data_IF_831645630308
#
_entry.id   IF_831645630308
#
_cell.length_a   1.000
_cell.length_b   1.000
_cell.length_c   1.000
_cell.angle_alpha   90.00
_cell.angle_beta   90.00
_cell.angle_gamma   90.00
#
_symmetry.space_group_name_H-M   'P 1'
#
loop_
_entity.id
_entity.type
_entity.pdbx_description
1 polymer ?
#
# COMPACT_ATOMS: atom_id res chain seq x y z
N UNK A 1 -2.04 28.86 9.70
CA UNK A 1 -3.08 27.14 9.57
C UNK A 1 -3.07 26.60 10.99
N UNK A 2 -4.17 26.42 10.84
CA UNK A 2 -4.36 25.12 12.01
C UNK A 2 -3.38 23.28 12.24
N UNK A 3 -2.64 23.40 13.33
CA UNK A 3 -1.61 22.57 13.43
C UNK A 3 -2.59 21.25 14.00
N UNK A 4 -1.83 19.93 14.26
CA UNK A 4 -2.66 18.46 14.46
C UNK A 4 -1.80 18.04 15.48
N UNK A 5 -2.44 17.43 16.52
CA UNK A 5 -1.70 16.61 17.45
C UNK A 5 -2.02 14.98 16.30
N UNK A 6 -0.39 15.01 16.18
CA UNK A 6 -0.58 13.24 15.66
C UNK A 6 -0.04 12.02 16.20
N UNK A 7 -0.78 10.92 16.27
CA UNK A 7 -0.14 9.75 16.72
C UNK A 7 0.29 8.90 16.15
N UNK A 8 1.53 8.74 15.77
CA UNK A 8 1.50 7.33 14.85
C UNK A 8 1.75 5.66 15.70
N UNK A 9 0.94 4.65 15.62
CA UNK A 9 0.54 3.60 16.57
C UNK A 9 1.40 2.58 15.38
N UNK A 10 2.10 1.99 15.98
CA UNK A 10 3.50 1.16 15.65
C UNK A 10 4.86 1.81 15.03
N UNK A 11 4.64 3.07 15.87
CA UNK A 11 6.39 4.01 15.23
C UNK A 11 7.67 3.37 14.95
N UNK A 12 7.75 2.29 15.67
CA UNK A 12 9.07 1.71 15.38
C UNK A 12 9.20 0.94 14.33
N UNK A 13 8.23 0.41 13.79
CA UNK A 13 8.01 -0.36 12.23
C UNK A 13 8.22 0.08 11.34
N UNK A 14 9.10 -0.25 9.85
CA UNK A 14 8.87 0.23 8.54
C UNK A 14 8.20 1.02 8.00
N UNK A 15 6.68 1.12 8.50
CA UNK A 15 5.36 1.86 8.03
C UNK A 15 5.63 2.84 8.88
N UNK A 16 5.50 2.93 10.06
CA UNK A 16 5.80 3.33 11.14
C UNK A 16 6.87 4.63 10.51
N UNK A 17 7.85 4.29 10.43
CA UNK A 17 8.70 5.47 10.24
C UNK A 17 8.61 5.87 8.72
N UNK A 18 8.04 5.12 7.93
CA UNK A 18 8.05 5.46 7.05
C UNK A 18 7.14 6.99 6.77
N UNK A 19 5.91 6.76 8.05
CA UNK A 19 4.67 7.54 8.07
C UNK A 19 5.36 8.88 8.54
N UNK A 20 6.50 8.92 9.63
CA UNK A 20 7.32 10.46 9.88
C UNK A 20 8.07 11.02 8.95
N UNK A 21 8.14 10.32 7.80
CA UNK A 21 9.28 10.82 6.83
C UNK A 21 8.25 11.37 6.07
N UNK A 22 7.14 10.51 5.46
CA UNK A 22 6.01 11.11 4.60
C UNK A 22 5.33 12.30 5.23
N UNK A 23 5.20 12.56 6.51
CA UNK A 23 4.99 14.19 6.78
C UNK A 23 5.74 14.72 6.96
N UNK A 24 6.82 14.61 7.32
CA UNK A 24 7.85 16.04 7.16
C UNK A 24 7.96 16.20 5.32
N UNK A 25 7.79 15.37 4.63
CA UNK A 25 8.39 15.66 3.29
C UNK A 25 6.89 16.55 2.33
N UNK A 26 5.68 16.08 3.22
CA UNK A 26 4.50 16.84 2.86
C UNK A 26 3.86 18.13 3.61
N UNK A 27 5.27 18.29 4.33
CA UNK A 27 4.83 20.23 5.21
C UNK A 27 3.57 19.36 5.62
N UNK A 28 3.06 18.46 6.12
CA UNK A 28 1.70 17.96 6.72
C UNK A 28 1.57 18.89 8.02
N UNK A 29 0.39 19.74 8.62
CA UNK A 29 0.70 20.48 9.53
C UNK A 29 0.19 19.80 10.97
N UNK A 30 2.04 19.11 11.58
CA UNK A 30 1.79 18.81 12.60
C UNK A 30 2.27 19.69 13.57
N UNK A 31 1.36 20.12 15.28
CA UNK A 31 1.65 20.48 16.02
C UNK A 31 2.57 19.97 17.15
N UNK A 32 2.32 18.50 17.77
CA UNK A 32 2.85 17.49 18.56
C UNK A 32 2.67 16.00 17.58
N UNK A 33 4.08 15.40 17.62
CA UNK A 33 4.14 13.86 17.03
C UNK A 33 4.41 13.32 18.36
N UNK A 34 3.64 12.12 17.90
CA UNK A 34 3.71 10.79 19.48
C UNK A 34 3.78 9.41 18.43
N UNK A 35 4.77 8.98 19.01
CA UNK A 35 5.36 7.83 18.94
C UNK A 35 4.59 6.56 19.40
N UNK A 36 4.41 5.77 19.21
CA UNK A 36 3.51 4.98 20.19
C UNK A 36 3.67 3.22 19.48
N UNK A 37 4.10 2.60 20.49
CA UNK A 37 4.68 1.38 19.95
C UNK A 37 4.35 0.29 21.30
N UNK A 38 4.71 -0.95 21.23
CA UNK A 38 5.44 -1.88 22.65
C UNK A 38 6.09 -1.54 23.50
N UNK A 39 5.79 -2.76 24.83
CA UNK A 39 6.88 -1.90 26.22
C UNK A 39 8.53 -2.43 25.35
N UNK A 40 9.12 -3.23 24.73
CA UNK A 40 10.17 -3.28 23.95
C UNK A 40 10.72 -2.37 23.22
N UNK A 41 10.01 -1.60 22.72
CA UNK A 41 10.65 -0.50 21.97
C UNK A 41 10.47 0.83 22.79
N UNK A 42 9.84 1.42 24.51
CA UNK A 42 9.40 2.30 24.75
C UNK A 42 11.23 2.81 25.38
N UNK A 43 10.78 4.28 25.11
CA UNK A 43 12.28 4.63 25.57
C UNK A 43 13.43 4.60 24.34
N UNK A 44 12.87 4.22 23.29
CA UNK A 44 13.95 4.57 21.95
C UNK A 44 13.67 5.99 21.75
N UNK A 45 14.29 6.24 21.03
CA UNK A 45 14.37 7.78 20.50
C UNK A 45 14.32 8.19 18.33
N UNK A 46 13.21 8.78 18.20
CA UNK A 46 13.61 8.62 16.48
C UNK A 46 13.94 10.09 16.38
N UNK A 47 14.41 10.23 15.29
CA UNK A 47 14.77 11.57 15.01
C UNK A 47 13.68 11.94 13.84
N UNK A 48 12.84 13.48 13.90
CA UNK A 48 11.93 13.99 13.07
C UNK A 48 12.11 15.08 13.32
N UNK A 49 12.22 16.16 11.57
CA UNK A 49 12.47 17.05 11.68
C UNK A 49 13.76 17.87 12.07
N UNK A 50 14.31 17.13 12.77
CA UNK A 50 15.15 18.02 13.30
C UNK A 50 15.81 18.01 15.34
N UNK A 51 14.22 17.00 15.21
CA UNK A 51 13.74 16.88 17.19
C UNK A 51 14.26 15.50 17.27
N UNK A 52 13.89 14.91 18.73
CA UNK A 52 14.48 13.81 19.16
C UNK A 52 13.10 13.43 19.77
N UNK A 53 12.39 12.32 19.54
CA UNK A 53 11.19 11.77 19.87
C UNK A 53 10.90 10.81 20.38
N UNK A 54 11.18 10.92 21.90
CA UNK A 54 10.84 9.30 22.76
C UNK A 54 9.61 8.40 22.36
N UNK A 55 10.13 7.11 21.74
CA UNK A 55 8.91 6.64 21.87
C UNK A 55 8.23 6.20 23.16
N UNK A 56 6.71 6.34 23.08
CA UNK A 56 5.72 6.17 24.10
C UNK A 56 5.23 4.83 24.43
N UNK A 57 4.53 4.35 25.12
CA UNK A 57 3.78 2.95 25.61
C UNK A 57 2.20 3.26 24.52
N UNK A 58 2.01 2.46 23.65
CA UNK A 58 0.78 2.34 23.53
C UNK A 58 -0.33 1.63 24.60
N UNK A 59 -1.57 2.96 25.13
CA UNK A 59 -2.15 2.53 25.84
C UNK A 59 -3.45 3.59 25.39
N UNK A 60 -4.57 3.36 25.93
CA UNK A 60 -5.89 3.80 25.73
C UNK A 60 -5.44 5.95 26.28
N UNK A 61 -5.16 5.65 26.71
CA UNK A 61 -4.64 7.08 27.65
C UNK A 61 -3.64 7.94 26.75
N UNK A 62 -2.66 7.42 26.02
CA UNK A 62 -1.82 7.73 25.23
C UNK A 62 -2.67 8.56 23.81
N UNK A 63 -4.11 8.33 22.90
CA UNK A 63 -4.82 8.83 22.53
C UNK A 63 -5.71 9.99 22.82
N UNK A 64 -5.76 10.58 24.22
CA UNK A 64 -6.01 11.48 24.48
C UNK A 64 -5.82 12.81 24.18
N UNK A 65 -6.55 13.72 23.24
CA UNK A 65 -6.09 14.75 23.00
C UNK A 65 -5.69 14.99 21.58
N UNK A 66 -5.58 13.78 20.99
CA UNK A 66 -4.81 13.28 19.51
C UNK A 66 -5.84 13.94 18.51
N UNK A 67 -5.62 14.32 17.53
CA UNK A 67 -6.34 14.70 16.36
C UNK A 67 -6.65 13.32 15.28
N UNK A 68 -5.78 12.93 14.82
CA UNK A 68 -5.72 11.91 14.11
C UNK A 68 -4.08 11.12 14.35
N UNK A 69 -4.57 9.84 14.40
CA UNK A 69 -3.99 8.39 14.67
C UNK A 69 -3.39 7.83 13.51
N UNK A 70 -2.45 7.68 13.26
CA UNK A 70 -2.17 7.16 11.99
C UNK A 70 -1.28 5.30 12.30
N UNK A 71 -2.45 4.35 11.87
CA UNK A 71 -1.85 2.95 12.00
C UNK A 71 -0.97 2.54 11.38
N UNK A 72 -0.04 1.71 12.07
CA UNK A 72 1.12 0.96 11.43
C UNK A 72 1.02 -0.14 11.85
N UNK A 73 0.12 -0.77 12.82
CA UNK A 73 0.45 -2.20 13.36
C UNK A 73 -0.63 -3.13 13.02
N UNK A 74 -0.61 -4.33 13.28
CA UNK A 74 -1.34 -5.54 13.10
C UNK A 74 -2.86 -5.40 13.48
N UNK A 75 -3.37 -6.01 12.98
CA UNK A 75 -4.77 -6.24 13.19
C UNK A 75 -5.53 -6.36 14.58
N UNK A 76 -4.87 -7.38 15.16
CA UNK A 76 -5.28 -7.14 16.73
C UNK A 76 -4.87 -6.14 17.40
N UNK A 77 -3.81 -5.76 16.90
CA UNK A 77 -3.72 -4.29 17.85
C UNK A 77 -4.85 -3.19 17.16
N UNK A 78 -4.98 -3.14 15.98
CA UNK A 78 -5.71 -2.02 15.58
C UNK A 78 -7.10 -2.35 16.18
N UNK A 79 -7.75 -3.30 15.85
CA UNK A 79 -9.11 -3.57 16.56
C UNK A 79 -9.21 -3.64 18.30
N UNK A 80 -8.03 -3.60 19.16
CA UNK A 80 -7.82 -3.37 20.78
C UNK A 80 -7.99 -2.00 20.68
N UNK A 81 -7.01 -1.59 19.96
CA UNK A 81 -6.88 0.42 20.04
C UNK A 81 -8.12 1.07 19.62
N UNK A 82 -8.80 0.91 18.42
CA UNK A 82 -9.53 1.67 17.77
C UNK A 82 -10.41 2.17 18.34
N UNK A 83 -11.29 1.42 19.82
CA UNK A 83 -12.51 2.31 20.40
C UNK A 83 -11.53 2.77 21.11
N UNK A 84 -10.92 2.82 21.95
CA UNK A 84 -10.12 3.83 22.09
C UNK A 84 -10.14 5.38 21.64
N UNK A 85 -9.24 5.08 20.73
CA UNK A 85 -9.02 6.18 19.50
C UNK A 85 -10.18 7.21 19.62
N UNK A 86 -11.38 6.43 18.91
CA UNK A 86 -12.86 7.08 18.51
C UNK A 86 -13.02 7.59 19.51
N UNK A 87 -13.36 6.89 21.01
CA UNK A 87 -13.87 7.40 21.96
C UNK A 87 -12.73 8.88 22.41
N UNK A 88 -11.74 8.84 22.31
CA UNK A 88 -10.64 10.04 22.33
C UNK A 88 -10.93 11.19 21.44
N UNK A 89 -11.82 11.28 20.56
CA UNK A 89 -11.99 12.01 19.06
C UNK A 89 -11.58 12.33 18.47
N UNK A 90 -10.69 11.26 18.32
CA UNK A 90 -9.42 11.23 17.38
C UNK A 90 -10.04 10.31 15.99
N UNK A 91 -8.96 10.96 14.98
CA UNK A 91 -9.87 9.88 13.44
C UNK A 91 -8.97 8.70 13.45
N UNK A 92 -8.65 7.82 13.24
CA UNK A 92 -8.16 6.53 13.26
C UNK A 92 -7.98 6.33 11.81
N UNK A 93 -6.43 6.70 11.00
CA UNK A 93 -6.47 6.17 9.61
C UNK A 93 -5.61 4.72 9.69
N UNK A 94 -6.50 3.68 9.66
CA UNK A 94 -5.71 2.19 9.88
C UNK A 94 -5.03 1.85 8.34
N UNK A 95 -3.80 1.45 8.49
CA UNK A 95 -2.91 0.74 7.61
C UNK A 95 -2.95 -0.95 7.62
N UNK A 96 -3.95 -1.58 8.86
CA UNK A 96 -4.33 -3.25 8.98
C UNK A 96 -5.26 -3.18 8.15
N UNK A 97 -5.62 -5.19 8.13
CA UNK A 97 -6.76 -5.04 7.28
C UNK A 97 -8.03 -4.96 7.85
N UNK A 98 -7.64 -4.93 9.36
CA UNK A 98 -8.89 -5.15 10.41
C UNK A 98 -10.40 -4.50 9.88
N UNK A 99 -10.65 -3.42 9.09
CA UNK A 99 -12.05 -2.85 9.02
C UNK A 99 -11.91 -2.62 7.50
N UNK A 100 -11.65 -3.20 6.53
CA UNK A 100 -11.35 -3.02 4.99
C UNK A 100 -12.53 -2.97 4.58
N UNK A 101 -13.26 -4.15 4.69
CA UNK A 101 -14.32 -4.57 4.56
C UNK A 101 -15.63 -4.51 5.11
N UNK A 102 -15.42 -3.64 6.24
CA UNK A 102 -16.21 -3.15 7.33
C UNK A 102 -17.12 -2.31 6.61
N UNK A 103 -18.27 -2.63 6.26
CA UNK A 103 -19.55 -1.29 5.20
C UNK A 103 -19.74 0.07 5.81
N UNK A 104 -19.39 0.13 7.45
CA UNK A 104 -19.19 1.32 7.65
C UNK A 104 -18.00 2.40 7.76
N UNK A 105 -16.93 1.61 7.29
CA UNK A 105 -15.39 1.69 7.70
C UNK A 105 -15.15 2.71 5.87
N UNK A 106 -14.89 3.63 5.83
CA UNK A 106 -14.21 3.82 4.24
C UNK A 106 -12.81 3.34 3.47
N UNK A 107 -12.68 3.01 2.44
CA UNK A 107 -11.36 2.20 2.62
C UNK A 107 -11.26 3.38 1.58
N UNK A 108 -10.11 4.51 1.52
CA UNK A 108 -9.81 5.46 0.42
C UNK A 108 -8.54 5.10 -0.22
N UNK A 109 -8.42 5.47 -1.08
CA UNK A 109 -6.80 5.84 -2.07
C UNK A 109 -7.67 7.75 -2.82
N UNK A 110 -6.73 7.98 -2.10
CA UNK A 110 -7.22 9.88 -2.57
C UNK A 110 -7.16 10.12 -4.26
N UNK A 111 -6.57 9.75 -4.88
CA UNK A 111 -6.51 9.49 -6.12
C UNK A 111 -7.89 8.76 -7.25
N UNK A 112 -8.54 8.34 -6.03
CA UNK A 112 -9.91 8.02 -6.68
C UNK A 112 -11.13 8.09 -6.19
N UNK A 113 -11.57 7.27 -4.81
CA UNK A 113 -12.00 7.91 -3.96
C UNK A 113 -12.39 9.08 -2.78
N UNK A 114 -11.89 10.07 -2.98
CA UNK A 114 -11.36 10.90 -1.80
C UNK A 114 -12.60 11.38 -0.97
N UNK A 115 -14.04 11.44 -1.47
CA UNK A 115 -15.21 12.07 -1.25
C UNK A 115 -15.73 10.58 -0.39
N UNK A 116 -14.81 9.39 -0.02
CA UNK A 116 -15.63 8.42 0.87
C UNK A 116 -14.69 8.65 2.54
N UNK A 117 -13.69 9.45 2.22
CA UNK A 117 -13.03 10.08 3.73
C UNK A 117 -13.85 10.74 4.59
N UNK A 118 -15.00 11.21 3.92
CA UNK A 118 -15.97 12.50 4.39
C UNK A 118 -17.30 11.32 5.23
N UNK A 119 -17.43 10.22 4.45
CA UNK A 119 -18.29 9.25 5.76
C UNK A 119 -17.71 8.40 7.07
N UNK A 120 -16.68 8.72 7.05
CA UNK A 120 -15.94 8.08 8.17
C UNK A 120 -17.08 8.04 9.49
N UNK A 121 -17.04 7.43 10.46
CA UNK A 121 -17.38 7.56 11.65
C UNK A 121 -15.96 7.38 12.53
N UNK A 122 -15.34 7.93 12.40
CA UNK A 122 -13.80 8.13 13.78
C UNK A 122 -12.99 7.00 12.93
N UNK A 123 -13.22 6.11 11.93
CA UNK A 123 -11.95 4.92 11.29
C UNK A 123 -12.15 5.51 9.83
N UNK A 124 -11.17 5.20 9.39
CA UNK A 124 -11.03 5.08 7.68
C UNK A 124 -9.93 4.18 7.36
N UNK A 125 -10.06 3.52 6.85
CA UNK A 125 -8.83 2.47 6.22
C UNK A 125 -8.02 3.06 4.56
N UNK A 126 -6.85 2.28 5.15
CA UNK A 126 -5.93 1.91 4.00
C UNK A 126 -5.84 1.23 3.36
N UNK A 127 -6.09 1.10 1.91
CA UNK A 127 -6.28 -0.65 1.33
C UNK A 127 -4.49 -1.38 1.28
N UNK A 128 -4.71 -2.28 0.84
CA UNK A 128 -3.75 -3.30 0.80
C UNK A 128 -2.60 -2.61 -0.52
N UNK A 129 -1.08 -2.53 -0.43
CA UNK A 129 -0.23 -2.10 -1.03
C UNK A 129 -0.30 -2.60 -2.34
N UNK A 130 -0.48 -3.29 -2.97
CA UNK A 130 -1.07 -4.19 -4.04
C UNK A 130 -2.28 -3.41 -4.93
N UNK A 131 -3.26 -3.96 -4.14
CA UNK A 131 -3.85 -3.29 -4.68
C UNK A 131 -4.18 -1.68 -4.77
N UNK A 132 -3.75 -0.54 -4.35
CA UNK A 132 -3.38 0.18 -4.11
C UNK A 132 -2.83 0.95 -5.62
N UNK A 133 -1.43 0.22 -5.51
CA UNK A 133 -0.59 0.39 -6.70
C UNK A 133 -0.74 -0.40 -7.82
N UNK A 134 -2.01 -0.73 -8.00
CA UNK A 134 -2.91 -1.77 -9.47
C UNK A 134 -3.70 -0.71 -9.57
N UNK A 135 -4.54 -0.06 -8.55
CA UNK A 135 -5.89 0.26 -8.82
C UNK A 135 -5.34 2.18 -9.27
N UNK A 136 -4.33 2.40 -8.64
CA UNK A 136 -3.75 3.83 -9.24
C UNK A 136 -3.15 3.96 -10.72
N UNK A 137 -2.97 2.61 -11.13
CA UNK A 137 -2.21 2.57 -12.46
C UNK A 137 -2.98 2.77 -13.38
N UNK A 138 -4.42 2.13 -12.96
CA UNK A 138 -5.72 1.81 -13.91
C UNK A 138 -6.78 2.87 -13.96
N UNK A 139 -7.30 3.49 -12.81
CA UNK A 139 -8.15 3.68 -12.53
C UNK A 139 -8.40 4.95 -13.66
N UNK A 140 -7.57 5.59 -14.36
CA UNK A 140 -7.62 6.64 -15.74
C UNK A 140 -8.52 6.04 -16.69
N UNK A 141 -8.08 4.51 -17.05
CA UNK A 141 -9.08 3.97 -17.89
C UNK A 141 -10.43 3.77 -17.18
N UNK A 142 -11.42 3.65 -16.35
CA UNK A 142 -12.25 3.59 -15.74
C UNK A 142 -13.33 4.96 -16.06
N UNK A 143 -12.42 5.99 -15.88
CA UNK A 143 -13.21 7.44 -16.19
C UNK A 143 -13.84 7.30 -18.03
N UNK A 144 -12.31 6.42 -18.58
CA UNK A 144 -12.78 7.00 -19.85
C UNK A 144 -13.96 5.79 -20.41
N UNK A 145 -14.12 4.58 -19.81
CA UNK A 145 -14.89 3.38 -20.16
C UNK A 145 -14.44 2.48 -19.13
N UNK A 146 -16.15 2.12 -18.27
CA UNK A 146 -15.68 1.07 -16.99
C UNK A 146 -15.01 0.07 -17.42
N UNK A 147 -14.35 -0.34 -16.10
CA UNK A 147 -13.75 -1.52 -16.05
C UNK A 147 -14.42 -2.92 -15.38
N UNK A 148 -14.54 -3.72 -16.43
CA UNK A 148 -15.41 -4.98 -16.21
C UNK A 148 -14.49 -6.12 -15.37
N UNK A 149 -13.05 -6.22 -16.08
CA UNK A 149 -12.41 -7.71 -15.48
C UNK A 149 -10.98 -6.83 -15.36
N UNK A 150 -10.38 -7.68 -14.41
CA UNK A 150 -8.91 -7.55 -13.81
C UNK A 150 -8.07 -8.62 -13.67
N UNK A 151 -7.16 -9.44 -14.73
CA UNK A 151 -6.66 -10.62 -14.72
C UNK A 151 -4.93 -9.68 -14.29
N UNK A 152 -4.21 -10.36 -12.83
CA UNK A 152 -3.37 -10.07 -12.50
C UNK A 152 -2.69 -10.95 -12.08
N UNK A 153 -1.15 -10.48 -12.20
CA UNK A 153 -0.16 -11.06 -12.02
C UNK A 153 1.25 -10.10 -10.57
N UNK A 154 0.81 -10.20 -9.19
CA UNK A 154 1.53 -9.50 -8.93
C UNK A 154 3.17 -10.26 -8.42
N UNK A 155 4.13 -9.27 -8.35
CA UNK A 155 5.92 -9.23 -7.93
C UNK A 155 6.00 -8.78 -7.02
N UNK A 156 5.77 -9.14 -5.69
CA UNK A 156 5.74 -8.35 -4.56
C UNK A 156 7.36 -8.37 -3.75
N UNK A 157 7.86 -7.79 -3.73
CA UNK A 157 9.35 -7.30 -2.95
C UNK A 157 8.69 -7.82 -1.46
N UNK A 158 10.09 -7.92 -1.16
CA UNK A 158 10.30 -8.72 0.35
C UNK A 158 10.00 -8.00 1.41
N UNK A 159 10.28 -6.86 1.04
CA UNK A 159 9.99 -5.80 2.19
C UNK A 159 8.23 -5.78 2.56
N UNK A 160 7.62 -6.21 1.76
CA UNK A 160 5.80 -6.24 1.85
C UNK A 160 5.33 -7.18 3.41
N UNK A 161 6.80 -8.23 3.58
CA UNK A 161 6.77 -9.35 5.36
C UNK A 161 7.27 -8.11 6.02
N UNK A 162 7.57 -6.87 5.88
CA UNK A 162 8.18 -5.88 6.90
C UNK A 162 9.70 -5.83 7.11
N UNK A 163 10.51 -5.45 8.08
CA UNK A 163 11.75 -5.24 7.70
C UNK A 163 11.82 -6.83 8.24
N UNK A 164 11.51 -8.05 8.75
CA UNK A 164 12.22 -9.01 8.88
C UNK A 164 12.41 -9.73 6.78
N UNK A 165 11.66 -9.51 6.19
CA UNK A 165 11.68 -9.80 4.59
C UNK A 165 13.04 -9.23 3.97
N UNK A 166 13.59 -8.07 3.97
CA UNK A 166 14.70 -7.47 3.41
C UNK A 166 16.09 -8.10 4.32
N UNK A 167 15.96 -8.38 5.30
CA UNK A 167 17.28 -9.04 6.02
C UNK A 167 17.39 -10.50 5.94
N UNK A 168 16.29 -11.31 5.51
CA UNK A 168 16.70 -12.53 5.61
C UNK A 168 17.05 -12.80 4.06
N UNK A 169 16.32 -12.07 3.00
CA UNK A 169 16.93 -12.25 2.27
C UNK A 169 18.53 -11.86 1.52
N UNK A 170 18.80 -11.28 2.61
CA UNK A 170 20.68 -10.62 2.30
C UNK A 170 21.09 -11.61 2.80
N UNK A 171 20.54 -12.35 4.45
CA UNK A 171 21.43 -13.22 5.14
C UNK A 171 21.28 -14.50 4.16
N UNK A 172 20.15 -15.29 3.37
CA UNK A 172 20.56 -16.02 2.49
C UNK A 172 21.32 -15.97 1.68
N UNK A 173 21.06 -14.55 1.22
CA UNK A 173 22.45 -14.91 -0.23
C UNK A 173 23.62 -14.63 0.35
N UNK A 174 24.28 -14.32 1.60
CA UNK A 174 25.36 -14.68 2.13
C UNK A 174 25.60 -15.88 2.53
N UNK A 175 24.58 -16.67 3.11
CA UNK A 175 25.09 -17.85 3.54
C UNK A 175 25.16 -18.83 2.01
N UNK A 176 24.17 -18.51 1.43
CA UNK A 176 24.57 -19.19 -0.51
C UNK A 176 26.15 -19.37 -1.19
N UNK A 177 26.60 -17.40 -0.83
CA UNK A 177 27.38 -17.32 -1.20
C UNK A 177 28.70 -18.17 -0.53
N UNK A 178 28.54 -18.72 0.86
CA UNK A 178 29.58 -18.95 1.72
C UNK A 178 29.66 -21.16 1.70
N UNK A 179 28.07 -20.88 0.67
CA UNK A 179 28.53 -22.96 0.41
C UNK A 179 27.52 -23.30 1.58
N UNK A 180 26.82 -22.20 2.46
CA UNK A 180 25.79 -22.81 3.80
C UNK A 180 24.94 -22.95 3.12
N UNK A 181 23.73 -24.23 4.14
CA UNK A 181 22.69 -24.28 3.88
C UNK A 181 21.91 -23.00 4.61
N UNK A 182 20.50 -22.55 3.47
CA UNK A 182 19.54 -22.08 4.06
C UNK A 182 18.62 -22.55 5.04
N UNK A 183 17.62 -21.47 6.24
CA UNK A 183 16.85 -21.88 7.02
C UNK A 183 15.47 -21.01 7.05
N UNK A 184 14.60 -20.60 6.41
CA UNK A 184 14.19 -19.71 5.92
C UNK A 184 12.91 -19.53 8.04
N UNK A 185 12.81 -18.33 7.99
CA UNK A 185 12.33 -17.52 9.18
C UNK A 185 10.79 -16.62 8.77
N UNK A 186 10.84 -15.96 7.58
CA UNK A 186 10.02 -15.12 7.26
C UNK A 186 8.90 -15.60 6.37
N UNK A 187 9.86 -16.32 5.32
CA UNK A 187 9.11 -16.81 4.15
C UNK A 187 8.91 -18.68 4.33
N UNK A 188 7.82 -19.23 3.68
CA UNK A 188 7.72 -20.49 4.04
C UNK A 188 9.03 -21.09 3.44
N UNK A 189 9.78 -20.65 2.43
CA UNK A 189 10.88 -21.07 1.51
C UNK A 189 12.06 -20.49 1.11
N UNK A 190 13.19 -20.79 1.26
CA UNK A 190 14.01 -19.65 0.45
C UNK A 190 13.65 -19.21 -0.17
N UNK A 191 14.04 -17.26 -0.39
CA UNK A 191 13.60 -16.82 -1.39
C UNK A 191 14.31 -16.11 -2.46
N UNK A 192 15.77 -16.20 -1.19
CA UNK A 192 16.94 -15.28 -2.71
C UNK A 192 17.18 -16.60 -3.56
N UNK A 193 17.59 -16.17 -4.72
CA UNK A 193 17.32 -17.21 -6.39
C UNK A 193 16.15 -17.67 -6.40
N UNK A 194 14.88 -17.46 -6.09
CA UNK A 194 13.36 -18.28 -5.69
C UNK A 194 12.45 -17.36 -6.65
N UNK A 195 11.02 -17.69 -6.40
CA UNK A 195 9.98 -16.93 -6.31
C UNK A 195 9.01 -17.86 -5.78
N UNK A 196 8.34 -17.49 -4.66
CA UNK A 196 6.93 -18.13 -4.02
C UNK A 196 5.70 -17.39 -4.03
N UNK A 197 4.82 -18.48 -5.30
CA UNK A 197 3.36 -18.27 -5.74
C UNK A 197 3.17 -18.12 -4.44
N UNK A 198 2.55 -17.60 -3.52
CA UNK A 198 1.76 -18.07 -1.97
C UNK A 198 2.40 -16.80 -1.30
N UNK A 199 1.23 -15.73 -0.74
CA UNK A 199 1.28 -15.03 0.20
C UNK A 199 -0.17 -15.10 0.62
N UNK A 200 -0.05 -15.09 2.26
CA UNK A 200 -1.20 -15.19 2.91
C UNK A 200 -1.48 -16.43 3.05
N UNK A 201 -2.66 -16.94 3.35
CA UNK A 201 -3.26 -17.99 3.78
C UNK A 201 -4.24 -18.66 2.92
N UNK A 202 -5.08 -19.77 2.67
CA UNK A 202 -6.06 -19.99 1.78
C UNK A 202 -7.09 -19.00 2.17
N UNK A 203 -8.22 -18.95 1.41
CA UNK A 203 -9.13 -17.91 1.52
C UNK A 203 -10.64 -18.43 0.65
N UNK A 204 -10.07 -18.44 -0.63
CA UNK A 204 -11.60 -18.94 -1.45
C UNK A 204 -11.17 -19.89 -2.69
N UNK A 205 -11.72 -20.78 -2.34
CA UNK A 205 -11.36 -21.48 -3.78
C UNK A 205 -10.29 -21.79 -4.80
N UNK A 206 -8.56 -21.90 -3.90
CA UNK A 206 -7.57 -22.10 -4.07
C UNK A 206 -6.92 -20.31 -4.31
N UNK A 207 -7.50 -19.50 -4.42
CA UNK A 207 -7.15 -18.07 -3.97
C UNK A 207 -6.19 -18.01 -2.43
N UNK A 208 -5.40 -17.21 -2.22
CA UNK A 208 -5.13 -16.73 -1.32
C UNK A 208 -5.69 -15.55 -0.57
N UNK A 209 -5.53 -15.14 0.84
CA UNK A 209 -5.95 -14.11 1.39
C UNK A 209 -5.79 -12.87 0.40
N UNK A 210 -4.11 -12.45 -0.09
CA UNK A 210 -3.85 -11.62 -0.58
C UNK A 210 -4.06 -11.53 -2.34
N UNK A 211 -4.48 -12.14 -2.42
CA UNK A 211 -5.21 -12.13 -4.15
C UNK A 211 -6.68 -11.83 -3.80
N UNK A 212 -7.17 -12.48 -2.60
CA UNK A 212 -8.42 -11.76 -2.72
C UNK A 212 -8.85 -10.49 -2.19
N UNK A 213 -7.68 -9.69 -1.50
CA UNK A 213 -8.03 -8.43 -1.54
C UNK A 213 -8.44 -7.40 -2.56
N UNK A 214 -7.52 -7.87 -3.87
CA UNK A 214 -8.07 -6.95 -5.01
C UNK A 214 -9.30 -6.81 -5.29
N UNK A 215 -9.90 -8.16 -5.10
CA UNK A 215 -11.40 -7.95 -5.79
C UNK A 215 -11.95 -7.65 -5.04
N UNK A 216 -11.85 -7.89 -3.95
CA UNK A 216 -12.79 -7.44 -2.73
C UNK A 216 -13.18 -5.68 -2.04
N UNK A 217 -11.40 -5.37 -2.17
CA UNK A 217 -10.94 -3.92 -1.86
C UNK A 217 -11.57 -3.15 -3.04
N UNK A 218 -10.89 -3.73 -4.25
CA UNK A 218 -11.34 -3.17 -5.49
C UNK A 218 -12.67 -2.67 -5.91
N UNK A 219 -13.67 -3.47 -5.41
CA UNK A 219 -15.02 -3.53 -5.68
C UNK A 219 -15.45 -2.42 -4.97
N UNK A 220 -15.39 -2.16 -3.49
CA UNK A 220 -14.85 -1.22 -2.76
C UNK A 220 -14.67 0.08 -3.10
N UNK A 221 -12.97 0.49 -3.24
CA UNK A 221 -12.65 1.57 -3.43
C UNK A 221 -13.51 2.40 -4.84
N UNK A 222 -13.59 1.28 -6.32
CA UNK A 222 -13.95 2.15 -7.60
C UNK A 222 -15.09 2.23 -7.21
N UNK A 223 -16.28 1.47 -6.53
CA UNK A 223 -17.54 1.55 -6.48
C UNK A 223 -18.40 0.56 -7.75
N UNK A 224 -17.44 -0.46 -8.22
CA UNK A 224 -17.26 -1.50 -8.82
C UNK A 224 -18.29 -2.66 -8.36
N UNK A 225 -19.09 -3.41 -7.69
CA UNK A 225 -19.88 -3.93 -7.06
C UNK A 225 -19.62 -5.93 -8.06
N UNK A 226 -19.57 -5.34 -9.26
CA UNK A 226 -19.46 -6.51 -10.40
C UNK A 226 -17.96 -6.91 -10.82
N UNK A 227 -17.44 -6.08 -10.71
CA UNK A 227 -16.11 -6.22 -10.98
C UNK A 227 -15.67 -7.13 -10.59
N UNK A 228 -14.95 -8.07 -11.37
CA UNK A 228 -14.19 -9.48 -11.52
C UNK A 228 -13.07 -9.64 -11.29
N UNK A 229 -11.94 -10.21 -10.80
CA UNK A 229 -10.45 -9.98 -10.62
C UNK A 229 -10.15 -11.71 -10.24
N UNK A 230 -9.14 -11.80 -10.96
CA UNK A 230 -8.27 -13.15 -10.88
C UNK A 230 -6.91 -12.80 -10.50
N UNK A 231 -6.41 -12.92 -9.57
CA UNK A 231 -5.19 -12.35 -9.00
C UNK A 231 -4.45 -13.59 -8.90
N UNK A 232 -3.29 -13.73 -8.81
CA UNK A 232 -1.65 -14.38 -8.84
C UNK A 232 -0.98 -13.62 -7.79
N UNK A 233 -0.82 -13.75 -6.64
CA UNK A 233 0.57 -13.02 -5.70
C UNK A 233 1.83 -13.86 -5.64
N UNK A 234 2.80 -13.19 -6.35
CA UNK A 234 3.96 -13.91 -5.96
C UNK A 234 5.15 -12.84 -5.15
N UNK A 235 5.70 -13.96 -4.39
CA UNK A 235 6.79 -13.46 -3.41
C UNK A 235 8.26 -13.23 -4.52
N UNK A 236 9.28 -12.44 -4.44
CA UNK A 236 10.06 -12.17 -5.74
C UNK A 236 11.56 -11.60 -4.78
N UNK A 237 12.26 -12.52 -4.83
CA UNK A 237 13.78 -11.80 -4.29
C UNK A 237 14.42 -10.46 -4.40
N UNK A 238 13.31 -9.05 -4.59
CA UNK A 238 13.18 -7.88 -4.93
C UNK A 238 12.88 -7.46 -3.32
N UNK A 239 13.67 -6.44 -2.77
CA UNK A 239 13.91 -5.38 -1.93
C UNK A 239 12.91 -4.91 -1.76
N UNK A 240 12.52 -3.96 -2.59
CA UNK A 240 11.62 -2.81 -2.64
C UNK A 240 11.20 -2.37 -3.89
N UNK A 241 9.70 -2.12 -3.84
CA UNK A 241 8.56 -2.04 -4.53
C UNK A 241 8.12 -3.14 -5.35
N UNK A 242 6.96 -3.29 -5.35
CA UNK A 242 5.56 -4.20 -6.15
C UNK A 242 5.70 -3.78 -7.49
N UNK A 243 5.94 -4.94 -8.49
CA UNK A 243 5.44 -5.05 -9.41
C UNK A 243 4.28 -5.37 -9.99
N UNK A 244 3.82 -4.93 -10.97
CA UNK A 244 2.21 -5.70 -11.06
C UNK A 244 1.86 -5.95 -12.36
N UNK A 245 1.62 -7.23 -13.63
CA UNK A 245 0.88 -7.38 -14.87
C UNK A 245 -0.06 -7.39 -14.35
N UNK A 246 -1.28 -6.75 -15.56
CA UNK A 246 -2.00 -6.18 -15.12
C UNK A 246 -2.88 -6.12 -16.37
N UNK A 247 -3.73 -7.34 -16.74
CA UNK A 247 -4.45 -7.22 -18.03
C UNK A 247 -6.06 -6.76 -17.44
N UNK A 248 -6.12 -5.54 -17.99
CA UNK A 248 -7.70 -5.07 -17.93
C UNK A 248 -8.47 -4.95 -18.70
N UNK A 249 -9.33 -4.98 -18.35
CA UNK A 249 -10.65 -5.31 -19.97
C UNK A 249 -11.91 -4.27 -19.16
N UNK A 250 -11.88 -3.42 -20.08
CA UNK A 250 -13.00 -2.50 -20.52
C UNK A 250 -14.14 -2.20 -21.31
N UNK A 251 -15.04 -1.78 -20.53
CA UNK A 251 -16.44 -2.14 -21.32
C UNK A 251 -16.23 -2.01 -23.11
N UNK A 252 -16.26 -0.59 -23.25
CA UNK A 252 -15.61 0.08 -24.47
C UNK A 252 -13.93 -0.25 -24.59
N UNK A 253 -13.69 -0.73 -26.09
CA UNK A 253 -12.46 -0.64 -26.36
C UNK A 253 -11.47 1.32 -26.33
N UNK A 254 -10.52 0.72 -25.46
CA UNK A 254 -9.50 1.87 -25.47
C UNK A 254 -8.41 1.91 -26.13
N UNK A 255 -7.92 2.93 -26.78
CA UNK A 255 -6.88 2.49 -27.71
C UNK A 255 -5.50 2.86 -27.08
N UNK A 256 -4.30 2.06 -27.36
CA UNK A 256 -3.25 2.37 -26.55
C UNK A 256 -2.37 3.51 -26.46
N UNK A 257 -2.76 4.67 -27.56
CA UNK A 257 -2.41 5.96 -27.68
C UNK A 257 -3.35 6.86 -26.31
N UNK A 258 -5.14 6.29 -26.54
CA UNK A 258 -5.60 7.04 -25.54
C UNK A 258 -5.58 6.24 -24.18
N UNK A 259 -5.01 5.44 -24.01
CA UNK A 259 -4.84 4.76 -22.54
C UNK A 259 -3.16 5.50 -22.11
N UNK A 260 -2.24 5.69 -22.99
CA UNK A 260 -1.24 6.69 -22.29
C UNK A 260 -1.47 7.86 -22.55
N UNK A 261 -2.41 8.50 -22.82
CA UNK A 261 -2.57 9.72 -22.77
C UNK A 261 -3.08 10.11 -21.31
N UNK A 262 -4.75 8.99 -20.92
CA UNK A 262 -5.27 8.93 -19.80
C UNK A 262 -4.24 8.68 -18.52
N UNK A 263 -3.10 7.89 -18.82
CA UNK A 263 -2.35 7.55 -17.25
C UNK A 263 -1.31 8.33 -17.35
N UNK A 264 -0.80 9.10 -18.39
CA UNK A 264 0.11 10.33 -18.78
C UNK A 264 -0.35 11.64 -17.59
N UNK A 265 -1.55 11.91 -17.68
CA UNK A 265 -2.52 13.33 -17.07
C UNK A 265 -2.90 12.71 -15.67
N UNK A 266 -3.11 11.09 -15.23
CA UNK A 266 -3.69 10.74 -14.16
C UNK A 266 -2.55 10.92 -12.71
N UNK A 267 -3.61 11.33 -11.48
CA UNK A 267 -2.53 11.32 -10.47
C UNK A 267 -2.31 10.63 -10.21
N UNK A 268 -1.55 10.44 -9.49
CA UNK A 268 -0.38 9.12 -8.53
C UNK A 268 0.06 8.57 -9.95
N UNK A 269 0.37 8.62 -10.72
CA UNK A 269 1.01 8.07 -11.76
C UNK A 269 1.92 8.58 -12.71
N UNK A 270 2.89 7.88 -12.87
CA UNK A 270 4.20 8.25 -14.09
C UNK A 270 4.39 7.53 -15.08
N UNK A 271 3.89 7.98 -15.87
CA UNK A 271 4.78 6.89 -18.05
C UNK A 271 5.90 6.87 -17.90
N UNK A 272 5.97 5.66 -17.83
CA UNK A 272 7.33 5.38 -18.54
C UNK A 272 7.04 4.23 -19.23
N UNK A 273 6.85 4.76 -20.91
CA UNK A 273 6.78 3.21 -22.02
C UNK A 273 7.42 4.05 -23.23
N UNK A 274 8.12 3.24 -23.27
CA UNK A 274 9.36 3.38 -24.34
C UNK A 274 10.33 1.93 -24.56
N UNK A 275 9.54 1.36 -25.27
CA UNK A 275 10.38 -0.21 -25.06
C UNK A 275 11.47 0.44 -26.25
N UNK A 276 11.49 0.41 -27.50
CA UNK A 276 12.25 0.76 -28.59
C UNK A 276 13.55 1.50 -27.36
N UNK A 277 13.79 2.34 -26.28
CA UNK A 277 14.86 2.79 -25.45
C UNK A 277 15.03 2.45 -24.42
N UNK A 278 14.04 0.98 -24.27
CA UNK A 278 13.90 0.24 -22.89
C UNK A 278 13.86 0.76 -21.65
N UNK A 279 13.10 1.58 -21.82
CA UNK A 279 12.67 2.94 -20.66
C UNK A 279 11.04 2.16 -20.58
N UNK A 280 10.86 1.54 -19.17
CA UNK A 280 9.84 1.02 -18.59
C UNK A 280 10.13 0.65 -17.19
N UNK A 281 8.77 1.03 -15.89
CA UNK A 281 9.36 0.91 -14.88
C UNK A 281 9.40 -0.40 -14.20
N UNK A 282 11.05 -0.10 -13.17
CA UNK A 282 11.52 -1.11 -12.35
C UNK A 282 11.49 -0.89 -11.16
N UNK A 283 11.68 -1.67 -10.13
CA UNK A 283 11.32 -2.03 -8.55
C UNK A 283 12.89 -0.57 -8.41
N UNK A 284 13.92 -0.59 -8.67
CA UNK A 284 15.14 -0.22 -8.49
C UNK A 284 14.94 1.85 -8.63
N UNK A 285 14.25 1.81 -9.69
CA UNK A 285 13.72 3.03 -10.07
C UNK A 285 12.60 3.59 -9.42
N UNK A 286 12.03 2.39 -8.69
CA UNK A 286 10.43 3.17 -8.35
C UNK A 286 10.58 3.27 -6.65
N UNK A 287 11.57 2.13 -6.10
CA UNK A 287 11.95 2.50 -4.82
C UNK A 287 11.98 3.94 -3.83
N UNK A 288 11.80 4.93 -3.02
CA UNK A 288 11.48 5.91 -2.67
C UNK A 288 10.48 6.71 -3.10
N UNK A 289 9.80 6.51 -4.16
CA UNK A 289 9.32 7.33 -4.69
C UNK A 289 7.08 7.23 -4.63
N UNK A 290 7.05 8.25 -4.69
CA UNK A 290 4.93 8.30 -4.22
C UNK A 290 4.47 7.96 -4.87
N UNK A 291 4.91 8.27 -7.00
CA UNK A 291 4.64 7.95 -7.52
C UNK A 291 4.13 6.17 -8.14
N UNK A 292 2.73 5.88 -8.71
CA UNK A 292 3.16 4.76 -9.23
C UNK A 292 3.30 4.64 -10.74
N UNK A 293 4.58 3.79 -11.20
CA UNK A 293 5.13 4.25 -12.73
C UNK A 293 4.32 3.12 -13.26
N UNK A 294 4.10 3.41 -14.73
CA UNK A 294 3.25 2.44 -15.45
C UNK A 294 3.93 2.65 -16.88
N UNK A 295 3.58 1.48 -17.38
CA UNK A 295 3.92 1.26 -19.14
C UNK A 295 3.99 0.27 -19.81
N UNK A 296 4.73 0.05 -20.51
CA UNK A 296 4.26 -1.68 -21.34
C UNK A 296 3.14 -1.88 -21.43
N UNK A 297 2.01 -0.36 -22.21
CA UNK A 297 0.91 -0.25 -22.27
C UNK A 297 1.10 -0.73 -24.06
N UNK A 298 -0.26 -2.10 -24.05
CA UNK A 298 -0.20 -2.93 -25.45
C UNK A 298 -1.79 -3.44 -25.44
N UNK A 299 -2.03 -3.25 -26.48
CA UNK A 299 -3.54 -4.04 -26.54
C UNK A 299 -3.51 -6.05 -26.01
N UNK A 300 -4.13 -6.71 -25.56
CA UNK A 300 -4.68 -7.71 -25.16
C UNK A 300 -4.90 -8.58 -26.69
N UNK A 301 -4.08 -9.71 -26.38
CA UNK A 301 -4.34 -10.43 -28.04
C UNK A 301 -5.34 -11.39 -27.27
N UNK A 302 -6.51 -11.28 -26.40
CA UNK A 302 -6.65 -12.38 -26.14
C UNK A 302 -8.68 -11.67 -25.76
N UNK A 303 -8.15 -10.58 -26.08
CA UNK A 303 -9.87 -10.09 -26.26
C UNK A 303 -9.62 -8.40 -26.78
N UNK A 304 -11.03 -7.99 -27.23
CA UNK A 304 -11.33 -6.89 -28.35
C UNK A 304 -10.86 -5.49 -27.58
N UNK A 305 -11.46 -5.33 -26.13
CA UNK A 305 -12.01 -4.30 -25.14
C UNK A 305 -10.49 -4.57 -23.84
N UNK A 306 -9.51 -5.31 -24.08
CA UNK A 306 -8.36 -5.43 -23.24
C UNK A 306 -7.02 -4.77 -23.47
N UNK A 307 -6.35 -4.11 -22.47
CA UNK A 307 -5.17 -3.62 -22.49
C UNK A 307 -4.22 -4.57 -21.53
N UNK A 308 -3.21 -5.06 -22.14
CA UNK A 308 -2.14 -5.58 -21.01
C UNK A 308 -1.02 -4.03 -20.48
N UNK A 309 -0.89 -3.88 -19.28
CA UNK A 309 -0.20 -2.60 -18.81
C UNK A 309 0.92 -3.62 -17.49
N UNK A 310 1.81 -3.07 -17.05
CA UNK A 310 3.03 -3.11 -16.21
C UNK A 310 2.81 -1.71 -15.74
N UNK A 311 2.69 -2.11 -14.37
CA UNK A 311 3.43 -0.74 -13.45
C UNK A 311 3.96 -1.40 -12.30
N UNK A 312 4.74 -0.61 -11.24
CA UNK A 312 5.49 -0.59 -10.35
C UNK A 312 5.59 0.28 -9.67
N UNK A 313 5.21 0.42 -8.63
CA UNK A 313 5.37 0.91 -7.04
C UNK A 313 5.70 0.72 -5.63
N UNK A 314 6.28 1.78 -5.17
CA UNK A 314 6.71 1.30 -3.38
C UNK A 314 5.63 1.15 -2.56
N UNK A 315 5.35 0.11 -2.40
CA UNK A 315 4.70 -0.77 -1.40
C UNK A 315 4.70 0.08 0.07
N UNK A 316 5.80 0.22 0.72
CA UNK A 316 5.68 1.11 2.00
C UNK A 316 5.31 2.41 1.80
N UNK A 317 5.53 3.10 0.41
CA UNK A 317 5.33 4.44 0.55
C UNK A 317 3.74 4.46 -0.02
N UNK A 318 3.62 4.66 -1.31
CA UNK A 318 2.37 5.24 -2.00
C UNK A 318 1.12 3.79 -1.48
N UNK A 319 2.03 2.31 -1.07
CA UNK A 319 1.42 1.36 -0.87
C UNK A 319 0.79 1.38 0.51
N UNK A 320 1.65 2.43 1.50
CA UNK A 320 0.91 2.27 2.67
C UNK A 320 1.52 4.10 3.30
N UNK A 321 2.43 3.90 3.62
CA UNK A 321 2.32 5.66 4.44
C UNK A 321 2.28 6.43 3.61
N UNK A 322 2.36 6.69 2.36
CA UNK A 322 2.03 8.19 1.76
C UNK A 322 0.64 7.86 1.73
N UNK A 323 -0.34 6.92 0.80
CA UNK A 323 -1.48 6.88 1.32
C UNK A 323 -2.12 7.43 2.36
N UNK A 324 -1.87 6.89 3.70
CA UNK A 324 -2.60 7.10 4.87
C UNK A 324 -2.24 8.52 5.09
N UNK A 325 -0.93 9.04 4.81
CA UNK A 325 -0.62 10.42 5.25
C UNK A 325 -1.42 10.95 3.94
N UNK A 326 -1.66 11.11 2.96
CA UNK A 326 -2.55 11.78 2.10
C UNK A 326 -4.10 11.25 2.37
N UNK A 327 -4.51 10.38 3.04
CA UNK A 327 -5.86 10.17 3.39
C UNK A 327 -6.38 11.48 4.85
N UNK A 328 -5.07 11.18 5.52
CA UNK A 328 -4.98 12.62 6.45
C UNK A 328 -4.94 13.68 6.03
N UNK A 329 -4.39 13.81 4.76
CA UNK A 329 -4.67 15.50 4.38
C UNK A 329 -5.55 15.91 4.16
N UNK A 330 -6.96 15.39 3.67
CA UNK A 330 -8.04 15.05 3.27
C UNK A 330 -9.18 15.33 4.35
N UNK A 331 -8.67 15.58 5.80
CA UNK A 331 -9.15 15.15 6.91
C UNK A 331 -8.57 16.94 7.49
N UNK A 332 -7.87 17.33 6.96
CA UNK A 332 -7.29 18.78 7.49
C UNK A 332 -7.18 20.18 6.18
N UNK A 333 -7.71 19.57 4.83
CA UNK A 333 -8.18 20.87 3.92
C UNK A 333 -9.64 21.25 4.11
#
# INVERSE_FOLDING_TARGET
>A
MKKYKVAILGATGAVGREMMKVLAERDFPVSELHLLASERSVGQVLSWNGQDIAVELACDQAFQGMDIVLGAAENDIAKRFAPAIVKAGAVFVDNSSAFRLDPDVPLVIPEINPEDAKKHKGIISNPNCTTIVSLVAINALNHDSPIESIVASSYQAVSGAGAGGPKELMEEVELLREGKSVAPQVFQYQIAYNVIPQIGGEAFEGYTSEEMKMQNEGRKIMHLPELKVSCTCVRVPVVRSHSVSIVVRTKEKISVERARELIAAAPGCKLVDDLANKRYPMPLETSDQDLVFVGRIRDDLTSDNGLNIWCCGDQVRKGAATNAVQIAQLLVE
#
